data_IF_934085264088
#
_entry.id   IF_934085264088
#
_cell.length_a   1.000
_cell.length_b   1.000
_cell.length_c   1.000
_cell.angle_alpha   90.00
_cell.angle_beta   90.00
_cell.angle_gamma   90.00
#
_symmetry.space_group_name_H-M   'P 1'
#
loop_
_entity.id
_entity.type
_entity.pdbx_description
1 polymer ?
#
# COMPACT_ATOMS: atom_id res chain seq x y z
N UNK A 1 -14.87 12.36 3.94
CA UNK A 1 -15.14 12.46 5.27
C UNK A 1 -15.41 11.48 6.26
N UNK A 2 -15.74 10.52 5.65
CA UNK A 2 -15.77 9.23 6.23
C UNK A 2 -14.28 8.47 6.55
N UNK A 3 -14.25 8.02 5.31
CA UNK A 3 -12.54 7.01 5.05
C UNK A 3 -11.58 8.15 5.42
N UNK A 4 -11.43 9.03 5.59
CA UNK A 4 -10.33 10.02 5.72
C UNK A 4 -10.45 9.75 7.29
N UNK A 5 -11.39 9.91 8.24
CA UNK A 5 -12.09 9.45 9.26
C UNK A 5 -11.19 8.21 10.31
N UNK A 6 -11.82 7.17 9.66
CA UNK A 6 -11.03 5.89 9.63
C UNK A 6 -9.71 5.57 8.72
N UNK A 7 -9.39 5.97 7.86
CA UNK A 7 -7.61 5.95 7.65
C UNK A 7 -7.27 6.68 9.16
N UNK A 8 -7.31 8.07 9.14
CA UNK A 8 -7.08 8.71 10.30
C UNK A 8 -6.89 7.91 11.91
N UNK A 9 -8.00 6.93 12.03
CA UNK A 9 -8.04 6.13 13.57
C UNK A 9 -7.06 5.34 13.00
N UNK A 10 -6.93 4.31 12.03
CA UNK A 10 -6.01 4.03 11.93
C UNK A 10 -4.75 3.80 12.10
N UNK A 11 -3.91 4.89 11.79
CA UNK A 11 -2.80 5.61 12.08
C UNK A 11 -2.55 6.02 13.31
N UNK A 12 -3.27 6.43 13.83
CA UNK A 12 -3.33 6.58 15.26
C UNK A 12 -3.04 5.32 16.06
N UNK A 13 -3.88 4.40 15.68
CA UNK A 13 -3.78 2.98 16.27
C UNK A 13 -2.15 2.30 16.12
N UNK A 14 -1.60 2.52 15.12
CA UNK A 14 -0.46 2.40 14.89
C UNK A 14 0.71 2.60 15.35
N UNK A 15 0.40 4.62 15.25
CA UNK A 15 1.52 5.23 16.26
C UNK A 15 1.05 4.72 17.93
N UNK A 16 -0.20 4.45 18.18
CA UNK A 16 -0.02 3.67 19.74
C UNK A 16 0.47 2.51 19.93
N UNK A 17 0.28 1.53 18.96
CA UNK A 17 0.58 0.38 18.72
C UNK A 17 2.87 0.46 18.91
N UNK A 18 2.83 1.22 18.14
CA UNK A 18 5.05 1.35 18.41
C UNK A 18 4.94 1.96 19.88
N UNK A 19 4.19 2.85 20.29
CA UNK A 19 4.77 3.66 21.44
C UNK A 19 4.30 2.74 23.11
N UNK A 20 3.58 1.20 22.89
CA UNK A 20 3.20 0.75 23.76
C UNK A 20 4.08 -0.02 25.01
N UNK A 21 3.63 0.63 25.91
CA UNK A 21 4.73 -0.03 27.19
C UNK A 21 4.30 -1.36 26.99
N UNK A 22 3.81 -2.33 26.83
CA UNK A 22 2.87 -3.77 27.24
C UNK A 22 2.85 -4.23 25.80
N UNK A 23 3.47 -5.70 25.68
CA UNK A 23 2.71 -6.32 24.88
C UNK A 23 1.67 -6.50 24.69
N UNK A 24 0.52 -7.01 26.16
CA UNK A 24 -0.74 -6.69 25.48
C UNK A 24 -1.36 -5.44 25.11
N UNK A 25 -0.92 -4.31 25.60
CA UNK A 25 -1.21 -3.27 25.05
C UNK A 25 -1.21 -3.09 23.27
N UNK A 26 0.46 -3.43 23.11
CA UNK A 26 0.57 -3.74 21.54
C UNK A 26 -0.44 -4.59 20.23
N UNK A 27 -0.92 -5.82 20.90
CA UNK A 27 -1.67 -7.13 20.63
C UNK A 27 -3.20 -6.10 20.65
N UNK A 28 -3.66 -5.22 22.03
CA UNK A 28 -4.52 -4.54 21.08
C UNK A 28 -4.77 -3.16 20.58
N UNK A 29 -3.95 -2.53 19.97
CA UNK A 29 -3.61 -1.47 19.16
C UNK A 29 -3.26 -2.25 17.56
N UNK A 30 -2.78 -3.49 17.75
CA UNK A 30 -2.63 -3.97 16.37
C UNK A 30 -4.06 -4.73 15.99
N UNK A 31 -4.91 -5.26 16.95
CA UNK A 31 -6.40 -5.56 16.79
C UNK A 31 -7.52 -4.44 16.18
N UNK A 32 -6.71 -3.76 16.51
CA UNK A 32 -7.74 -2.35 16.50
C UNK A 32 -7.35 -1.68 15.07
N UNK A 33 -5.86 -1.94 15.01
CA UNK A 33 -5.88 -1.21 13.43
C UNK A 33 -5.84 -2.38 12.16
N UNK A 34 -5.96 -3.59 12.45
CA UNK A 34 -6.66 -4.59 11.58
C UNK A 34 -8.05 -4.41 11.80
N UNK A 35 -8.85 -4.17 12.49
CA UNK A 35 -10.32 -4.01 12.12
C UNK A 35 -10.75 -2.85 11.57
N UNK A 36 -10.09 -1.88 11.47
CA UNK A 36 -10.04 -0.58 11.08
C UNK A 36 -9.97 -0.77 9.79
N UNK A 37 -8.98 -1.52 9.35
CA UNK A 37 -8.38 -2.08 7.72
C UNK A 37 -9.34 -2.45 6.92
N UNK A 38 -9.95 -3.51 7.81
CA UNK A 38 -10.83 -4.64 7.26
C UNK A 38 -12.08 -3.61 6.95
N UNK A 39 -12.37 -2.74 7.75
CA UNK A 39 -13.49 -1.52 7.45
C UNK A 39 -13.66 -1.11 6.11
N UNK A 40 -12.05 -0.28 6.10
CA UNK A 40 -11.95 0.43 4.72
C UNK A 40 -12.03 -0.27 3.71
N UNK A 41 -11.27 -1.60 3.67
CA UNK A 41 -11.38 -2.70 2.64
C UNK A 41 -13.27 -3.20 2.15
N UNK A 42 -13.85 -3.19 3.13
CA UNK A 42 -15.13 -3.53 3.26
C UNK A 42 -15.76 -2.62 2.51
N UNK A 43 -15.78 -1.56 2.17
CA UNK A 43 -16.47 -0.29 2.01
C UNK A 43 -15.92 -1.03 0.13
N UNK A 44 -15.07 -0.90 -0.58
CA UNK A 44 -14.79 -1.31 -1.57
C UNK A 44 -16.00 -2.68 -2.37
N UNK A 45 -15.83 -3.60 -1.29
CA UNK A 45 -16.13 -5.04 -1.56
C UNK A 45 -17.79 -4.63 -1.82
N UNK A 46 -18.91 -3.87 -0.67
CA UNK A 46 -19.75 -3.67 -0.85
C UNK A 46 -20.00 -2.37 -1.75
N UNK A 47 -19.60 -1.73 -2.42
CA UNK A 47 -19.64 -0.91 -3.35
C UNK A 47 -19.80 -1.98 -4.70
N UNK A 48 -18.89 -2.43 -4.86
CA UNK A 48 -18.48 -3.49 -5.84
C UNK A 48 -19.86 -4.62 -6.12
N UNK A 49 -20.03 -5.03 -5.34
CA UNK A 49 -21.57 -6.32 -5.03
C UNK A 49 -22.82 -5.64 -4.96
N UNK A 50 -23.64 -6.52 -6.13
CA UNK A 50 -25.28 -6.20 -5.84
C UNK A 50 -25.89 -6.18 -5.05
N UNK A 51 -25.36 -7.21 -4.11
CA UNK A 51 -25.89 -7.93 -3.34
C UNK A 51 -26.31 -6.65 -1.76
N UNK A 52 -25.25 -5.62 -2.07
CA UNK A 52 -26.06 -4.52 -1.00
C UNK A 52 -26.75 -3.51 -1.20
N UNK A 53 -27.29 -2.85 -0.50
CA UNK A 53 -27.54 -1.58 -0.73
C UNK A 53 -26.89 -0.36 -1.02
N UNK A 54 -25.82 -0.87 -0.67
CA UNK A 54 -24.93 0.91 -1.44
C UNK A 54 -24.00 0.15 -2.40
N UNK A 55 -24.14 -0.38 -3.58
CA UNK A 55 -24.14 -0.99 -4.44
C UNK A 55 -23.61 -0.04 -5.83
N UNK A 56 -22.46 0.68 -6.04
CA UNK A 56 -22.04 1.82 -7.22
C UNK A 56 -20.51 1.19 -8.37
N UNK A 57 -21.10 0.29 -8.97
CA UNK A 57 -20.19 -0.08 -9.67
C UNK A 57 -19.05 0.73 -10.13
N UNK A 58 -19.51 1.99 -10.78
CA UNK A 58 -19.09 3.21 -11.18
C UNK A 58 -17.26 3.36 -10.05
N UNK A 59 -17.78 3.15 -8.80
CA UNK A 59 -16.95 3.83 -7.49
C UNK A 59 -16.09 2.72 -7.82
N UNK A 60 -16.70 1.51 -7.92
CA UNK A 60 -15.76 0.61 -7.52
C UNK A 60 -14.80 0.02 -8.57
N UNK A 61 -15.33 0.92 -10.30
CA UNK A 61 -14.17 0.65 -11.04
C UNK A 61 -13.62 1.96 -11.39
N UNK A 62 -13.72 3.30 -10.84
CA UNK A 62 -12.67 3.75 -10.54
C UNK A 62 -11.69 3.90 -9.58
N UNK A 63 -11.75 3.21 -8.61
CA UNK A 63 -11.11 3.03 -7.75
C UNK A 63 -9.90 2.32 -8.27
N UNK A 64 -10.42 1.01 -8.96
CA UNK A 64 -9.46 0.22 -9.40
C UNK A 64 -8.72 0.20 -10.62
N UNK A 65 -9.51 1.01 -11.74
CA UNK A 65 -8.55 2.40 -12.81
C UNK A 65 -7.77 3.11 -12.12
N UNK A 66 -8.13 4.05 -11.09
CA UNK A 66 -6.91 5.10 -9.92
C UNK A 66 -5.73 3.87 -9.73
N UNK A 67 -6.20 2.78 -8.78
CA UNK A 67 -4.91 2.26 -8.60
C UNK A 67 -4.12 1.25 -9.53
N UNK A 68 -4.59 1.03 -10.79
CA UNK A 68 -3.65 0.60 -11.97
C UNK A 68 -2.87 2.44 -12.26
N UNK A 69 -3.71 3.16 -12.76
CA UNK A 69 -2.70 4.47 -12.65
C UNK A 69 -1.65 4.86 -12.02
N UNK A 70 -1.92 4.60 -10.51
CA UNK A 70 -1.02 5.29 -9.50
C UNK A 70 -0.09 3.82 -10.00
N UNK A 71 0.12 2.36 -9.74
CA UNK A 71 0.31 1.43 -10.01
C UNK A 71 1.91 1.71 -11.33
N UNK A 72 1.02 2.38 -12.54
CA UNK A 72 2.28 2.64 -13.69
C UNK A 72 2.80 3.27 -13.33
N UNK A 73 2.41 4.94 -12.70
CA UNK A 73 2.86 5.98 -12.63
C UNK A 73 4.30 5.93 -11.73
N UNK A 74 4.20 5.03 -10.26
CA UNK A 74 4.86 4.74 -10.07
C UNK A 74 6.53 3.93 -10.68
N UNK A 75 5.73 2.55 -11.18
CA UNK A 75 6.68 2.56 -12.19
C UNK A 75 7.66 3.11 -13.02
N UNK A 76 6.96 4.15 -13.90
CA UNK A 76 7.33 5.16 -14.80
C UNK A 76 8.52 6.29 -13.91
N UNK A 77 8.09 6.49 -12.97
CA UNK A 77 9.02 7.13 -12.04
C UNK A 77 10.54 6.31 -11.55
N UNK A 78 10.53 5.43 -10.94
CA UNK A 78 11.17 4.41 -10.94
C UNK A 78 12.04 4.09 -12.12
N UNK A 79 11.57 3.90 -13.61
CA UNK A 79 12.42 3.72 -14.46
C UNK A 79 12.96 4.50 -14.76
N UNK A 80 12.09 6.30 -14.28
CA UNK A 80 13.05 7.09 -14.61
C UNK A 80 14.30 7.92 -13.77
N UNK A 81 14.25 7.53 -12.94
CA UNK A 81 15.14 7.37 -12.24
C UNK A 81 16.71 5.97 -12.29
N UNK A 82 16.09 5.36 -13.25
CA UNK A 82 16.94 4.32 -13.60
C UNK A 82 17.52 3.16 -12.91
N UNK A 83 16.26 2.56 -12.36
CA UNK A 83 16.14 1.74 -11.70
C UNK A 83 15.06 0.39 -12.35
N UNK A 84 15.63 -0.83 -12.81
CA UNK A 84 15.27 -2.15 -13.14
C UNK A 84 13.69 -2.24 -12.94
N UNK A 85 12.83 -2.10 -13.17
CA UNK A 85 10.93 -2.61 -12.50
C UNK A 85 11.39 -3.93 -13.04
N UNK A 86 11.18 -4.93 -12.13
CA UNK A 86 11.07 -6.58 -12.46
C UNK A 86 9.83 -6.98 -12.41
N UNK A 87 8.56 -6.57 -11.19
CA UNK A 87 7.55 -7.13 -11.06
C UNK A 87 6.80 -6.07 -10.30
N UNK A 88 5.47 -5.99 -11.13
CA UNK A 88 4.38 -5.36 -9.99
C UNK A 88 3.28 -6.17 -9.53
N UNK A 89 2.95 -5.54 -8.56
CA UNK A 89 1.77 -6.81 -7.65
C UNK A 89 0.58 -5.39 -6.81
N UNK A 90 -0.57 -6.00 -7.20
CA UNK A 90 -1.66 -5.02 -6.95
C UNK A 90 -1.38 -3.31 -6.35
N UNK A 91 -0.44 -3.11 -5.37
CA UNK A 91 -0.06 -1.96 -4.87
C UNK A 91 1.38 -1.45 -4.81
N UNK A 92 2.55 -2.18 -5.15
CA UNK A 92 3.55 -2.38 -5.17
C UNK A 92 4.31 -2.87 -6.08
N UNK A 93 5.18 -2.30 -6.19
CA UNK A 93 6.79 -2.60 -7.70
C UNK A 93 7.45 -3.16 -6.76
N UNK A 94 8.29 -3.99 -7.72
CA UNK A 94 9.78 -4.58 -7.67
C UNK A 94 11.02 -4.02 -8.04
N UNK A 95 11.77 -3.28 -8.12
CA UNK A 95 13.02 -2.52 -8.73
C UNK A 95 14.58 -3.11 -8.35
N UNK A 96 15.21 -3.27 -8.98
CA UNK A 96 16.90 -3.59 -8.26
C UNK A 96 17.26 -2.29 -7.89
N UNK A 97 17.53 -1.95 -6.89
CA UNK A 97 18.23 -1.29 -6.44
C UNK A 97 19.74 -1.28 -6.33
N UNK A 98 20.76 -0.53 -6.86
CA UNK A 98 22.20 -0.61 -6.12
C UNK A 98 22.63 -1.27 -4.20
N UNK A 99 21.48 -0.47 -3.61
CA UNK A 99 21.91 -0.62 -2.55
C UNK A 99 20.63 0.06 -1.69
N UNK A 100 20.20 -0.13 -0.32
CA UNK A 100 18.76 0.19 0.34
C UNK A 100 19.21 1.65 0.26
N UNK A 101 20.33 2.47 0.66
CA UNK A 101 19.79 3.69 0.93
C UNK A 101 19.99 4.71 -0.87
N UNK A 102 19.78 3.93 -1.77
CA UNK A 102 19.77 4.43 -3.27
C UNK A 102 18.11 4.29 -2.97
N UNK A 103 17.32 3.27 -2.89
CA UNK A 103 15.83 3.04 -3.07
C UNK A 103 15.54 4.00 -1.84
N UNK A 104 15.73 4.09 -0.57
CA UNK A 104 15.37 5.29 0.45
C UNK A 104 15.24 6.85 -0.33
N UNK A 105 16.18 7.03 -0.96
CA UNK A 105 16.93 8.08 -1.64
C UNK A 105 15.65 8.56 -2.95
N UNK A 106 15.44 7.71 -3.41
CA UNK A 106 14.59 7.43 -4.79
C UNK A 106 13.18 7.64 -4.43
N UNK A 107 12.86 6.96 -3.52
CA UNK A 107 11.21 7.07 -2.30
C UNK A 107 11.11 8.24 -2.24
N UNK A 108 11.84 8.96 -1.63
CA UNK A 108 11.58 10.41 -1.37
C UNK A 108 11.59 11.26 -2.69
N UNK A 109 11.80 10.99 -3.50
CA UNK A 109 12.16 11.41 -4.81
C UNK A 109 10.65 11.24 -5.44
N UNK A 110 10.29 10.33 -5.08
CA UNK A 110 9.36 10.10 -6.12
C UNK A 110 7.74 10.10 -5.37
N UNK A 111 8.09 10.42 -4.21
CA UNK A 111 6.71 10.98 -3.07
C UNK A 111 6.29 12.28 -3.26
N UNK A 112 7.53 12.72 -3.78
CA UNK A 112 7.28 14.58 -3.71
C UNK A 112 6.64 14.46 -4.52
N UNK A 113 6.71 14.25 -6.53
CA UNK A 113 6.01 13.92 -7.49
C UNK A 113 5.07 13.29 -7.12
N UNK A 114 4.27 12.29 -6.97
CA UNK A 114 2.99 11.76 -6.58
C UNK A 114 2.10 12.16 -5.83
N UNK A 115 2.76 13.57 -4.94
CA UNK A 115 1.91 13.96 -3.98
C UNK A 115 0.13 13.73 -4.09
N UNK A 116 -0.68 13.92 -3.30
CA UNK A 116 -0.96 12.93 -2.10
C UNK A 116 -0.52 11.73 -1.62
N UNK A 117 -0.10 11.07 -3.11
CA UNK A 117 -0.15 9.71 -2.56
C UNK A 117 1.95 9.13 -1.99
N UNK A 118 1.09 8.40 -1.14
CA UNK A 118 2.80 7.95 -0.43
C UNK A 118 3.00 6.63 -0.10
N UNK A 119 4.43 6.62 -0.59
CA UNK A 119 4.84 5.03 -1.06
C UNK A 119 5.52 5.14 -0.19
N UNK A 120 5.47 3.57 0.76
CA UNK A 120 6.60 3.63 1.79
C UNK A 120 7.67 2.34 1.17
N UNK A 121 9.14 2.17 1.63
CA UNK A 121 9.73 1.05 1.41
C UNK A 121 9.67 0.00 2.31
N UNK A 122 9.32 -1.07 2.15
CA UNK A 122 8.40 -2.08 2.39
C UNK A 122 9.26 -3.27 2.99
N UNK A 123 10.86 -3.55 2.06
CA UNK A 123 11.42 -4.53 2.15
C UNK A 123 12.84 -4.79 1.28
N UNK A 124 13.72 -5.14 2.15
CA UNK A 124 15.01 -5.01 1.01
C UNK A 124 15.44 -6.72 0.96
N UNK A 125 15.84 -6.76 -0.39
CA UNK A 125 16.44 -8.56 -0.20
C UNK A 125 17.76 -8.49 -1.32
N UNK A 126 18.99 -9.15 -0.46
CA UNK A 126 19.78 -9.39 -1.79
C UNK A 126 19.46 -10.22 -2.88
N UNK A 127 18.41 -10.96 -2.93
CA UNK A 127 18.02 -12.01 -3.69
C UNK A 127 16.63 -11.93 -4.06
N UNK A 128 15.78 -12.48 -5.64
CA UNK A 128 14.69 -12.73 -5.52
C UNK A 128 14.44 -13.44 -6.77
N UNK A 129 12.77 -14.12 -5.96
CA UNK A 129 12.85 -15.25 -7.23
C UNK A 129 11.46 -15.25 -7.67
N UNK A 130 10.88 -15.03 -8.41
CA UNK A 130 9.53 -15.59 -8.90
C UNK A 130 9.29 -16.75 -9.27
N UNK A 131 8.37 -17.45 -8.56
CA UNK A 131 7.79 -18.84 -9.34
C UNK A 131 6.79 -19.03 -10.22
N UNK A 132 6.10 -17.87 -9.72
CA UNK A 132 5.04 -18.27 -10.77
C UNK A 132 3.76 -16.71 -10.13
N UNK A 133 3.06 -16.37 -11.16
CA UNK A 133 2.14 -15.46 -10.48
C UNK A 133 1.67 -15.29 -9.25
N UNK A 134 2.02 -13.96 -7.98
CA UNK A 134 1.77 -13.54 -6.95
C UNK A 134 2.56 -15.26 -6.00
N UNK A 135 3.44 -15.32 -6.68
CA UNK A 135 4.47 -16.32 -5.60
C UNK A 135 6.20 -16.08 -6.20
N UNK A 136 6.61 -15.59 -5.09
CA UNK A 136 7.82 -14.98 -5.12
C UNK A 136 8.52 -15.22 -3.73
N UNK A 137 9.87 -15.57 -4.10
CA UNK A 137 10.96 -15.67 -2.32
C UNK A 137 11.50 -14.58 -2.13
N UNK A 138 11.89 -14.15 -1.46
CA UNK A 138 12.74 -12.86 -1.53
C UNK A 138 13.90 -13.15 0.24
#
# INVERSE_FOLDING_TARGET
MQMDLMTSLRDQYKALMKDADSDAERKMYDALQYATKSLIASMYGVAGDAKYGMYHPDIAAAITFTSRQTLGELRDHAEDLGFKVRYGHTDSIMCEVPNPESGLAALQHINQQMFPIITEFEKWSSSFLIMAKNRYAY
#
